data_IF_044827469793
#
_entry.id   IF_044827469793
#
_cell.length_a   1.000
_cell.length_b   1.000
_cell.length_c   1.000
_cell.angle_alpha   90.00
_cell.angle_beta   90.00
_cell.angle_gamma   90.00
#
_symmetry.space_group_name_H-M   'P 1'
#
loop_
_entity.id
_entity.type
_entity.pdbx_description
1 polymer ?
#
# COMPACT_ATOMS: atom_id res chain seq x y z
N UNK A 1 1.47 11.57 -5.89
CA UNK A 1 0.77 10.02 -6.14
C UNK A 1 1.74 9.07 -6.71
N UNK A 2 1.41 7.85 -5.81
CA UNK A 2 2.17 6.34 -6.54
C UNK A 2 1.45 5.78 -7.27
N UNK A 3 1.99 4.94 -8.07
CA UNK A 3 1.30 4.29 -8.58
C UNK A 3 2.18 2.96 -9.08
N UNK A 4 1.46 1.75 -8.75
CA UNK A 4 1.71 0.78 -9.19
C UNK A 4 1.69 -0.44 -10.35
N UNK A 5 2.64 -0.78 -11.43
CA UNK A 5 1.45 -1.62 -12.28
C UNK A 5 1.72 -3.37 -11.68
N UNK A 6 1.01 -4.43 -11.64
CA UNK A 6 0.80 -5.57 -11.51
C UNK A 6 0.20 -6.03 -12.45
N UNK A 7 0.84 -7.30 -13.12
CA UNK A 7 0.49 -7.99 -14.41
C UNK A 7 0.44 -9.25 -13.95
N UNK A 8 -0.60 -9.80 -14.41
CA UNK A 8 -0.65 -11.56 -14.38
C UNK A 8 0.12 -12.07 -14.56
N UNK A 9 0.69 -13.06 -14.37
CA UNK A 9 2.31 -13.76 -14.94
C UNK A 9 1.67 -14.92 -13.72
N UNK A 10 0.81 -16.47 -14.72
CA UNK A 10 0.49 -17.68 -14.18
C UNK A 10 -0.45 -17.66 -13.11
N UNK A 11 -0.10 -17.75 -11.68
CA UNK A 11 -1.50 -17.91 -10.79
C UNK A 11 -1.06 -16.56 -10.41
N UNK A 12 -0.22 -15.98 -10.29
CA UNK A 12 0.02 -14.52 -9.58
C UNK A 12 0.03 -12.98 -9.90
N UNK A 13 -0.51 -11.61 -9.48
CA UNK A 13 0.11 -10.62 -10.39
C UNK A 13 1.20 -10.40 -9.31
N UNK A 14 2.50 -9.74 -10.67
CA UNK A 14 3.41 -9.70 -9.91
C UNK A 14 3.41 -8.08 -10.30
N UNK A 15 4.23 -7.58 -9.42
CA UNK A 15 5.16 -5.88 -9.24
C UNK A 15 5.95 -5.78 -10.41
N UNK A 16 5.67 -4.92 -11.39
CA UNK A 16 6.60 -5.60 -12.96
C UNK A 16 6.85 -3.78 -13.68
N UNK A 17 6.09 -2.79 -12.81
CA UNK A 17 6.43 -1.39 -12.91
C UNK A 17 6.25 -0.61 -11.89
N UNK A 18 6.76 0.65 -11.41
CA UNK A 18 5.80 1.77 -10.16
C UNK A 18 6.63 3.30 -10.40
N UNK A 19 6.07 3.81 -10.16
CA UNK A 19 6.46 5.18 -9.20
C UNK A 19 6.01 5.15 -7.82
N UNK A 20 6.85 5.32 -7.37
CA UNK A 20 7.05 5.03 -5.42
C UNK A 20 7.92 6.38 -4.87
N UNK A 21 6.90 7.62 -4.99
CA UNK A 21 7.63 9.19 -4.29
C UNK A 21 7.32 8.72 -2.83
N UNK A 22 6.10 8.24 -2.59
CA UNK A 22 5.83 8.75 -1.13
C UNK A 22 5.71 7.08 -0.26
N UNK A 23 6.22 6.49 0.01
CA UNK A 23 6.27 5.09 0.41
C UNK A 23 6.22 5.23 2.08
N UNK A 24 5.34 4.31 2.28
CA UNK A 24 4.78 4.17 3.67
C UNK A 24 5.35 2.62 4.45
N UNK A 25 6.77 3.12 5.10
CA UNK A 25 7.45 1.91 5.18
C UNK A 25 7.77 0.56 4.81
N UNK A 26 8.17 0.46 3.24
CA UNK A 26 8.71 -0.28 2.84
C UNK A 26 9.45 -0.11 1.21
N UNK A 27 10.37 -0.57 0.68
CA UNK A 27 11.31 -0.05 -0.59
C UNK A 27 10.49 -0.45 -1.81
N UNK A 28 10.38 0.15 -3.45
CA UNK A 28 10.47 -0.39 -4.27
C UNK A 28 11.05 -1.62 -4.62
N UNK A 29 12.75 -1.23 -4.44
CA UNK A 29 13.66 -2.57 -4.62
C UNK A 29 13.27 -3.42 -3.84
N UNK A 30 12.93 -4.40 -2.76
CA UNK A 30 12.36 -5.42 -2.28
C UNK A 30 11.49 -6.13 -3.04
N UNK A 31 10.38 -5.15 -3.92
CA UNK A 31 8.82 -5.61 -3.94
C UNK A 31 8.56 -5.96 -5.64
N UNK A 32 9.67 -5.16 -5.86
CA UNK A 32 10.07 -5.07 -7.53
C UNK A 32 10.16 -6.51 -8.56
N UNK A 33 9.43 -7.07 -9.15
CA UNK A 33 9.70 -8.43 -9.79
C UNK A 33 9.09 -9.50 -8.47
N UNK A 34 8.30 -9.19 -7.52
CA UNK A 34 7.68 -10.42 -7.11
C UNK A 34 6.37 -10.14 -6.90
N UNK A 35 5.63 -11.51 -6.40
CA UNK A 35 4.19 -11.61 -6.68
C UNK A 35 3.49 -11.34 -5.35
N UNK A 36 2.30 -11.13 -5.49
CA UNK A 36 1.55 -10.38 -4.42
C UNK A 36 1.68 -11.38 -2.96
N UNK A 37 2.10 -12.21 -2.82
CA UNK A 37 2.25 -13.36 -2.11
C UNK A 37 3.50 -12.72 -1.04
N UNK A 38 4.43 -12.77 -2.16
CA UNK A 38 5.97 -12.11 -0.92
C UNK A 38 6.02 -10.95 -0.90
N UNK A 39 5.51 -9.93 -1.53
CA UNK A 39 5.37 -8.60 -1.52
C UNK A 39 4.60 -8.09 0.19
N UNK A 40 3.82 -9.12 0.82
CA UNK A 40 2.79 -9.23 1.70
C UNK A 40 3.77 -9.31 2.57
N UNK A 41 4.64 -10.43 2.66
CA UNK A 41 5.03 -10.91 3.87
C UNK A 41 5.68 -10.74 5.48
N UNK A 42 6.29 -9.27 5.02
CA UNK A 42 6.06 -8.62 6.32
C UNK A 42 5.33 -7.86 7.29
N UNK A 43 3.32 -8.10 6.39
CA UNK A 43 2.92 -7.68 7.28
C UNK A 43 2.16 -9.22 7.93
N UNK A 44 2.00 -9.42 9.16
CA UNK A 44 1.92 -10.83 9.79
C UNK A 44 0.40 -10.68 9.74
N UNK A 45 -0.02 -9.91 9.71
CA UNK A 45 -1.77 -10.27 9.43
C UNK A 45 -2.28 -10.56 8.46
N UNK A 46 -1.42 -10.98 7.38
CA UNK A 46 -1.35 -11.29 6.00
C UNK A 46 -0.91 -12.75 5.51
N UNK A 47 -1.93 -13.63 6.14
CA UNK A 47 -1.45 -14.98 5.82
C UNK A 47 -2.36 -15.35 4.54
N UNK A 48 -1.85 -16.83 4.46
CA UNK A 48 -2.30 -17.73 3.39
C UNK A 48 -3.51 -17.10 2.58
N UNK A 49 -4.39 -16.87 3.99
CA UNK A 49 -6.44 -16.67 3.49
C UNK A 49 -6.38 -15.69 2.47
N UNK A 50 -5.59 -14.62 3.21
CA UNK A 50 -5.91 -13.04 2.81
C UNK A 50 -5.09 -12.77 1.35
N UNK A 51 -3.67 -13.86 1.29
CA UNK A 51 -3.10 -14.22 -0.18
C UNK A 51 -4.10 -14.38 -1.19
N UNK A 52 -4.57 -15.67 -0.92
CA UNK A 52 -6.30 -16.13 -1.81
C UNK A 52 -7.00 -15.14 -2.25
N UNK A 53 -7.68 -14.39 -1.37
CA UNK A 53 -8.78 -13.56 -1.41
C UNK A 53 -8.28 -12.28 -1.93
N UNK A 54 -7.03 -11.50 -2.10
CA UNK A 54 -6.69 -10.41 -2.84
C UNK A 54 -5.97 -10.94 -4.18
N UNK A 55 -6.01 -12.14 -4.12
CA UNK A 55 -5.57 -12.52 -5.38
C UNK A 55 -7.24 -12.83 -6.48
N UNK A 56 -7.65 -13.33 -5.71
CA UNK A 56 -9.11 -13.73 -6.30
C UNK A 56 -9.56 -11.90 -6.23
N UNK A 57 -9.76 -11.59 -5.96
CA UNK A 57 -9.82 -9.61 -6.57
C UNK A 57 -9.59 -9.33 -7.89
N UNK A 58 -8.29 -9.49 -7.43
CA UNK A 58 -7.33 -8.82 -8.85
C UNK A 58 -7.50 -9.81 -9.83
N UNK A 59 -8.08 -11.03 -9.74
CA UNK A 59 -8.75 -11.84 -10.72
C UNK A 59 -9.88 -11.55 -11.67
N UNK A 60 -10.78 -10.60 -10.59
CA UNK A 60 -12.12 -9.91 -11.05
C UNK A 60 -12.17 -8.77 -11.41
N UNK A 61 -11.30 -8.23 -10.95
CA UNK A 61 -11.07 -6.39 -11.20
C UNK A 61 -11.86 -6.17 -12.52
N UNK A 62 -11.95 -6.87 -13.94
CA UNK A 62 -12.69 -5.99 -15.28
C UNK A 62 -12.26 -4.55 -15.48
N UNK A 63 -12.33 -4.30 -16.75
CA UNK A 63 -12.41 -2.85 -17.17
C UNK A 63 -13.52 -1.86 -17.10
N UNK A 64 -13.08 -0.93 -16.59
CA UNK A 64 -13.68 -0.09 -16.87
C UNK A 64 -14.92 -0.01 -15.24
N UNK A 65 -14.73 -0.98 -14.33
CA UNK A 65 -15.12 -0.99 -13.39
C UNK A 65 -13.69 -1.18 -11.77
N UNK A 66 -13.68 0.38 -11.82
CA UNK A 66 -12.01 0.52 -10.63
C UNK A 66 -12.67 -0.04 -9.77
N UNK A 67 -12.12 -0.70 -8.70
CA UNK A 67 -12.07 -0.45 -7.00
C UNK A 67 -11.58 0.34 -6.47
N UNK A 68 -11.95 0.79 -4.94
CA UNK A 68 -10.97 1.73 -4.21
C UNK A 68 -11.27 1.46 -2.76
N UNK A 69 -10.48 1.55 -2.28
CA UNK A 69 -10.12 1.47 -0.73
C UNK A 69 -9.45 2.81 0.05
N UNK A 70 -9.52 3.00 1.50
CA UNK A 70 -8.44 3.42 2.30
C UNK A 70 -8.34 3.04 3.31
N UNK A 71 -7.08 3.79 3.89
CA UNK A 71 -6.59 2.87 5.03
C UNK A 71 -6.06 4.28 6.29
N UNK A 72 -5.71 4.16 7.41
CA UNK A 72 -5.63 5.18 8.06
C UNK A 72 -4.65 4.63 9.13
N UNK A 73 -3.41 5.38 9.02
CA UNK A 73 -2.59 5.26 10.56
C UNK A 73 -1.91 6.46 10.90
N UNK A 74 -1.13 6.60 12.04
CA UNK A 74 -0.93 7.13 12.58
C UNK A 74 1.06 7.44 12.62
N UNK A 75 1.60 8.69 12.69
CA UNK A 75 2.63 9.29 12.17
C UNK A 75 2.87 9.92 13.10
N UNK A 76 4.53 10.13 13.56
CA UNK A 76 5.65 10.76 14.20
C UNK A 76 5.83 12.26 13.69
N UNK A 77 5.79 12.11 12.41
CA UNK A 77 6.31 12.87 11.71
C UNK A 77 5.63 13.50 10.05
N UNK A 78 5.58 14.36 9.49
CA UNK A 78 4.66 14.69 8.07
C UNK A 78 4.90 14.07 6.90
N UNK A 79 6.60 13.58 7.02
CA UNK A 79 6.85 13.66 5.43
C UNK A 79 5.79 12.53 4.68
N UNK A 80 6.17 12.79 3.44
CA UNK A 80 5.37 11.88 2.35
C UNK A 80 6.54 10.54 2.26
N UNK A 81 8.06 10.52 2.44
CA UNK A 81 9.12 10.22 2.00
C UNK A 81 9.07 9.05 3.05
N UNK A 82 8.83 8.03 3.37
CA UNK A 82 8.71 6.89 4.72
C UNK A 82 9.12 5.89 3.75
N UNK A 83 10.70 5.65 3.65
CA UNK A 83 11.15 4.49 2.76
C UNK A 83 11.76 3.31 4.14
N UNK A 84 11.61 2.56 3.90
CA UNK A 84 11.82 1.04 5.56
C UNK A 84 12.17 -0.34 4.59
N UNK A 85 13.65 -0.80 4.74
CA UNK A 85 13.60 -1.55 4.37
C UNK A 85 13.32 -2.70 5.23
N UNK A 86 13.02 -4.39 5.03
CA UNK A 86 12.48 -5.48 5.26
C UNK A 86 13.07 -5.64 6.93
N UNK A 87 14.42 -5.63 6.42
CA UNK A 87 15.71 -5.75 8.15
C UNK A 87 15.45 -4.57 8.83
N UNK A 88 14.99 -3.82 8.55
CA UNK A 88 15.06 -2.57 9.88
C UNK A 88 13.89 -3.12 10.31
N UNK A 89 14.08 -2.31 11.99
CA UNK A 89 13.17 -1.99 13.19
C UNK A 89 11.81 -1.24 12.47
N UNK A 90 10.28 -1.62 12.68
CA UNK A 90 9.86 -0.69 12.80
C UNK A 90 9.80 0.67 13.13
N UNK A 91 9.87 1.82 12.98
CA UNK A 91 10.08 3.43 13.33
C UNK A 91 8.96 3.78 12.48
N UNK A 92 8.51 5.31 13.53
CA UNK A 92 8.13 6.10 12.76
C UNK A 92 6.05 6.08 12.45
N UNK A 93 6.02 5.09 13.22
CA UNK A 93 4.21 4.47 13.33
C UNK A 93 3.95 4.08 14.82
N UNK A 94 3.67 5.58 15.53
CA UNK A 94 2.99 5.64 16.94
C UNK A 94 1.71 4.89 17.35
N UNK A 95 1.68 3.71 17.80
CA UNK A 95 0.35 2.75 18.17
C UNK A 95 -0.60 3.70 18.37
N UNK A 96 -1.44 4.04 17.64
CA UNK A 96 -2.82 5.07 17.89
C UNK A 96 -2.64 6.25 18.74
N UNK A 97 -1.76 6.63 18.51
CA UNK A 97 -1.11 7.90 19.34
C UNK A 97 -0.09 8.94 18.42
N UNK A 98 -0.15 9.21 17.30
CA UNK A 98 1.12 10.01 16.31
C UNK A 98 0.11 11.43 16.41
N UNK A 99 1.27 12.63 16.02
CA UNK A 99 0.49 13.71 15.44
C UNK A 99 0.09 13.98 14.29
N UNK A 100 0.59 12.86 13.43
CA UNK A 100 -0.01 13.24 12.17
C UNK A 100 -0.87 11.83 11.97
N UNK A 101 -2.16 11.71 10.99
CA UNK A 101 -3.01 10.68 10.50
C UNK A 101 -2.07 10.93 9.14
N UNK A 102 -1.68 9.66 8.53
CA UNK A 102 -1.10 9.14 6.96
C UNK A 102 -2.52 8.51 7.02
N UNK A 103 -3.19 8.89 5.72
CA UNK A 103 -4.38 7.74 4.95
C UNK A 103 -3.93 8.04 3.35
N UNK A 104 -3.88 6.41 2.91
CA UNK A 104 -3.55 6.34 1.83
C UNK A 104 -5.27 6.03 0.64
N UNK A 105 -5.82 7.17 -0.05
CA UNK A 105 -7.00 6.41 -0.92
C UNK A 105 -6.35 5.80 -2.20
N UNK A 106 -6.25 4.10 -1.92
CA UNK A 106 -6.00 3.05 -3.05
C UNK A 106 -6.84 2.90 -4.25
N UNK A 107 -6.58 2.76 -5.21
CA UNK A 107 -7.24 2.25 -6.39
C UNK A 107 -6.79 0.96 -7.31
N UNK A 108 -7.64 0.80 -7.77
CA UNK A 108 -7.65 -0.63 -8.59
C UNK A 108 -8.05 -0.55 -10.04
N UNK A 109 -7.91 -0.04 -11.06
CA UNK A 109 -8.03 -0.46 -12.42
C UNK A 109 -7.10 -1.24 -13.62
N UNK A 110 -7.89 -2.10 -14.24
CA UNK A 110 -7.46 -2.69 -15.43
C UNK A 110 -7.43 -2.15 -16.54
N UNK A 111 -6.08 -2.24 -17.03
CA UNK A 111 -5.85 -1.61 -18.40
C UNK A 111 -6.40 -2.63 -19.49
N UNK A 112 -7.09 -2.21 -20.40
CA UNK A 112 -7.76 -2.85 -21.36
C UNK A 112 -6.79 -3.89 -22.56
N UNK A 113 -5.57 -3.22 -22.77
CA UNK A 113 -5.03 -4.10 -23.65
C UNK A 113 -3.75 -5.24 -23.48
N UNK A 114 -3.61 -4.52 -21.97
CA UNK A 114 -2.14 -5.51 -21.14
C UNK A 114 -3.35 -6.20 -20.15
N UNK A 115 -4.37 -6.17 -19.65
CA UNK A 115 -4.62 -6.99 -18.44
C UNK A 115 -4.33 -6.27 -17.10
N UNK A 116 -2.94 -5.36 -17.22
CA UNK A 116 -2.46 -5.25 -16.07
C UNK A 116 -3.37 -4.46 -15.12
N UNK A 117 -3.53 -4.52 -13.70
CA UNK A 117 -3.82 -3.72 -12.84
C UNK A 117 -2.85 -2.63 -12.53
N UNK A 118 -3.29 -1.07 -12.52
CA UNK A 118 -2.84 0.34 -11.49
C UNK A 118 -3.33 -0.19 -10.70
N UNK A 119 -2.60 -0.25 -9.69
CA UNK A 119 -2.70 0.34 -8.25
C UNK A 119 -2.16 1.83 -8.31
N UNK A 120 -3.29 2.41 -7.83
CA UNK A 120 -3.23 3.87 -7.51
C UNK A 120 -2.94 3.84 -5.63
N UNK A 121 -1.95 4.77 -5.19
CA UNK A 121 -1.78 5.29 -3.95
C UNK A 121 -1.22 6.56 -3.97
N UNK A 122 -3.07 7.28 -3.57
CA UNK A 122 -2.94 8.83 -3.06
C UNK A 122 -3.00 8.89 -2.10
N UNK A 123 -1.33 9.88 -1.05
CA UNK A 123 -1.06 9.77 0.20
C UNK A 123 -2.10 11.49 0.51
N UNK A 124 -2.32 11.18 1.57
CA UNK A 124 -2.73 12.78 2.26
C UNK A 124 -2.34 12.19 3.86
N UNK A 125 -1.94 13.68 4.07
CA UNK A 125 -1.07 13.46 5.47
C UNK A 125 -2.07 14.87 6.51
N UNK A 126 -2.16 14.13 7.49
CA UNK A 126 -2.92 15.51 8.37
C UNK A 126 -2.49 15.63 9.63
N UNK A 127 -2.82 16.89 10.62
CA UNK A 127 -2.56 16.98 11.68
C UNK A 127 -3.74 16.03 12.87
N UNK A 128 -3.11 15.28 13.00
CA UNK A 128 -4.07 14.73 14.40
C UNK A 128 -4.66 15.97 15.49
N UNK A 129 -5.60 16.20 15.31
CA UNK A 129 -6.63 17.00 16.46
C UNK A 129 -6.34 16.85 17.75
N UNK A 130 -6.47 14.87 17.87
CA UNK A 130 -7.22 14.71 19.77
C UNK A 130 -5.41 14.57 19.90
N UNK A 131 -4.56 14.44 19.20
CA UNK A 131 -3.05 13.99 19.69
C UNK A 131 -2.56 14.97 21.15
N UNK A 132 -3.22 16.02 21.22
CA UNK A 132 -2.91 16.51 22.45
C UNK A 132 -3.83 17.41 23.34
N UNK A 133 -5.48 16.87 22.97
CA UNK A 133 -6.31 17.39 23.85
C UNK A 133 -6.82 16.99 25.13
N UNK A 134 -6.16 15.65 25.39
CA UNK A 134 -6.13 15.37 26.58
C UNK A 134 -5.08 15.33 27.61
N UNK A 135 -4.41 16.62 27.43
CA UNK A 135 -2.79 17.14 28.19
C UNK A 135 -3.22 17.74 28.66
N UNK A 136 -4.48 18.77 28.64
CA UNK A 136 -5.10 20.04 29.46
C UNK A 136 -5.85 20.32 30.46
#
# INVERSE_FOLDING_TARGET
>A
NDFCLLQPRGAEHILTGAVLCFPASWTLAEKFMRPLSRIHVPVPSYDANITKRVQRLFNGIQVGRPLWRCNYLHYDAPDLFHPRIEADPRSGVSEGAGPYIRSERQTFCRLPETGAVVFGIHTFVLRNQAYNADKG
#
